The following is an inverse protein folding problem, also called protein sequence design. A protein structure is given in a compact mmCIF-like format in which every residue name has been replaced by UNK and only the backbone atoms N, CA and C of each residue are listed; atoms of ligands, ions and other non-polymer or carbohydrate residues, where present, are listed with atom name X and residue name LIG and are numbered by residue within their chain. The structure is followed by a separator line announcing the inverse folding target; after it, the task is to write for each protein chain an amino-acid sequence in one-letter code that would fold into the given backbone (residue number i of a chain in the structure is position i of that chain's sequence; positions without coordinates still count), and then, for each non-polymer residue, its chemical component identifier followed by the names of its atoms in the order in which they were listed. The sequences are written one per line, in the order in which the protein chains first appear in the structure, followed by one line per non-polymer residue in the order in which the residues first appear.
data_IF_443299710395
#
_entry.id   IF_443299710395
#
_cell.length_a   1.000
_cell.length_b   1.000
_cell.length_c   1.000
_cell.angle_alpha   90.00
_cell.angle_beta   90.00
_cell.angle_gamma   90.00
#
_symmetry.space_group_name_H-M   'P 1'
#
loop_
_entity.id
_entity.type
_entity.pdbx_description
1 polymer ?
#
# COMPACT_ATOMS: atom_id res chain seq x y z
N UNK A 1 -7.94 -73.85 -9.13
CA UNK A 1 -6.96 -72.51 -8.98
C UNK A 1 -7.33 -71.90 -7.33
N UNK A 2 -6.69 -72.01 -6.41
CA UNK A 2 -7.10 -71.17 -4.99
C UNK A 2 -7.06 -69.59 -5.46
N UNK A 3 -7.73 -68.82 -4.98
CA UNK A 3 -8.06 -67.98 -4.76
C UNK A 3 -7.50 -67.38 -3.24
N UNK A 4 -6.58 -66.57 -3.14
CA UNK A 4 -6.07 -66.53 -2.03
C UNK A 4 -6.82 -65.17 -1.52
N UNK A 5 -7.87 -65.03 -0.56
CA UNK A 5 -8.18 -64.10 -0.36
C UNK A 5 -7.56 -63.30 0.90
N UNK A 6 -6.57 -61.77 0.25
CA UNK A 6 -5.75 -61.18 1.32
C UNK A 6 -6.97 -60.37 2.01
N UNK A 7 -6.89 -60.97 3.78
CA UNK A 7 -7.55 -59.95 4.64
C UNK A 7 -7.65 -58.83 4.80
N UNK A 8 -7.97 -58.13 3.86
CA UNK A 8 -8.02 -56.67 4.28
C UNK A 8 -8.25 -56.24 5.84
N UNK A 9 -7.07 -55.76 6.65
CA UNK A 9 -7.30 -55.42 7.97
C UNK A 9 -8.31 -53.89 7.83
N UNK A 10 -9.30 -53.78 8.00
CA UNK A 10 -10.21 -52.22 8.45
C UNK A 10 -9.57 -51.51 9.42
N UNK A 11 -9.39 -50.45 9.20
CA UNK A 11 -9.41 -49.69 10.71
C UNK A 11 -10.72 -49.52 11.27
N UNK A 12 -9.95 -49.71 12.80
CA UNK A 12 -10.85 -49.42 14.36
C UNK A 12 -11.69 -47.97 14.01
N UNK A 13 -12.27 -47.82 14.90
CA UNK A 13 -13.52 -46.83 15.17
C UNK A 13 -12.40 -45.98 15.88
N UNK A 14 -12.09 -47.08 16.98
CA UNK A 14 -10.82 -46.40 17.67
C UNK A 14 -9.91 -45.39 17.33
N UNK A 15 -9.05 -46.12 16.40
CA UNK A 15 -8.20 -45.62 15.80
C UNK A 15 -8.25 -43.94 15.31
N UNK A 16 -9.76 -44.35 14.47
CA UNK A 16 -10.20 -43.11 13.71
C UNK A 16 -10.59 -42.04 14.61
N UNK A 17 -11.21 -42.14 15.67
CA UNK A 17 -11.12 -40.91 16.88
C UNK A 17 -9.78 -40.60 17.22
N UNK A 18 -8.73 -41.16 17.21
CA UNK A 18 -7.61 -40.91 17.82
C UNK A 18 -6.91 -40.04 17.39
N UNK A 19 -6.72 -39.89 15.87
CA UNK A 19 -6.60 -39.44 14.89
C UNK A 19 -7.36 -38.23 14.75
N UNK A 20 -8.68 -38.08 14.96
CA UNK A 20 -8.99 -36.55 15.04
C UNK A 20 -9.01 -36.39 16.14
N UNK A 21 -8.51 -36.34 17.16
CA UNK A 21 -8.23 -35.88 18.46
C UNK A 21 -6.81 -34.87 18.23
N UNK A 22 -6.05 -35.77 17.61
CA UNK A 22 -4.65 -35.66 17.45
C UNK A 22 -4.76 -34.23 16.83
N UNK A 23 -4.97 -34.39 15.49
CA UNK A 23 -5.33 -32.95 14.49
C UNK A 23 -6.23 -31.67 15.22
N UNK A 24 -6.96 -32.01 15.92
CA UNK A 24 -7.33 -30.86 16.57
C UNK A 24 -6.49 -30.43 17.61
N UNK A 25 -6.20 -30.81 18.71
CA UNK A 25 -4.91 -30.76 19.34
C UNK A 25 -4.13 -30.06 18.24
N UNK A 26 -3.54 -30.43 17.48
CA UNK A 26 -2.37 -29.81 16.37
C UNK A 26 -2.79 -28.55 15.79
N UNK A 27 -3.69 -28.57 15.18
CA UNK A 27 -4.92 -27.57 14.74
C UNK A 27 -4.96 -26.09 15.42
N UNK A 28 -5.17 -26.62 16.68
CA UNK A 28 -5.40 -25.74 17.62
C UNK A 28 -3.90 -24.83 17.96
N UNK A 29 -3.09 -25.53 18.66
CA UNK A 29 -1.54 -24.86 18.59
C UNK A 29 -1.44 -24.03 17.17
N UNK A 30 -1.72 -24.77 15.76
CA UNK A 30 -0.93 -24.06 14.72
C UNK A 30 -1.78 -22.95 14.61
N UNK A 31 -2.89 -22.45 14.61
CA UNK A 31 -3.83 -21.78 14.12
C UNK A 31 -3.35 -20.20 15.14
N UNK A 32 -2.87 -20.40 16.04
CA UNK A 32 -2.10 -19.31 17.09
C UNK A 32 -0.75 -18.77 16.38
N UNK A 33 -0.03 -19.75 15.86
CA UNK A 33 1.32 -19.37 15.19
C UNK A 33 1.02 -17.98 13.95
N UNK A 34 0.42 -18.62 13.22
CA UNK A 34 -0.18 -18.75 11.97
C UNK A 34 -0.45 -17.26 11.71
N UNK A 35 -1.78 -17.07 12.24
CA UNK A 35 -2.52 -15.21 12.53
C UNK A 35 -1.58 -14.17 12.25
N UNK A 36 -0.26 -14.27 12.70
CA UNK A 36 0.11 -12.83 13.43
C UNK A 36 0.75 -12.81 12.04
N UNK A 37 1.53 -13.71 11.48
CA UNK A 37 2.18 -14.18 10.35
C UNK A 37 1.65 -13.25 8.81
N UNK A 38 0.40 -13.69 9.11
CA UNK A 38 -0.11 -13.79 7.86
C UNK A 38 -1.11 -12.31 8.34
N UNK A 39 -1.08 -11.56 9.41
CA UNK A 39 -1.29 -10.25 9.34
C UNK A 39 0.00 -8.87 8.87
N UNK A 40 1.08 -9.63 9.34
CA UNK A 40 2.49 -9.06 8.91
C UNK A 40 2.52 -8.73 7.40
N UNK A 41 2.34 -10.50 6.51
CA UNK A 41 2.04 -10.68 4.93
C UNK A 41 1.35 -9.44 4.57
N UNK A 42 0.27 -9.40 5.15
CA UNK A 42 -0.58 -8.78 4.48
C UNK A 42 -0.23 -6.79 4.62
N UNK A 43 0.35 -6.41 6.12
CA UNK A 43 0.90 -5.11 6.09
C UNK A 43 1.97 -5.20 4.90
N UNK A 44 3.08 -5.95 4.80
CA UNK A 44 3.87 -5.73 3.83
C UNK A 44 3.61 -5.84 2.07
N UNK A 45 2.39 -6.36 1.97
CA UNK A 45 2.27 -6.90 0.76
C UNK A 45 1.69 -4.98 0.58
N UNK A 46 0.32 -4.37 1.33
CA UNK A 46 0.48 -3.12 0.95
C UNK A 46 1.27 -1.97 1.07
N UNK A 47 2.15 -1.99 2.00
CA UNK A 47 3.25 -1.10 2.00
C UNK A 47 3.97 -1.04 1.14
N UNK A 48 4.16 -2.26 -0.12
CA UNK A 48 4.40 -2.45 -1.63
C UNK A 48 3.61 -1.53 -2.26
N UNK A 49 2.50 -1.68 -1.78
CA UNK A 49 1.56 -1.35 -3.29
C UNK A 49 1.72 -0.02 -3.09
N UNK A 50 1.70 0.48 -1.76
CA UNK A 50 1.50 2.03 -1.36
C UNK A 50 3.30 2.77 -2.08
N UNK A 51 4.13 2.15 -1.79
CA UNK A 51 5.43 2.38 -2.66
C UNK A 51 5.35 2.47 -4.57
N UNK A 52 4.43 1.48 -4.57
CA UNK A 52 4.71 1.22 -6.54
C UNK A 52 3.27 2.88 -6.30
N UNK A 53 2.87 3.10 -5.88
CA UNK A 53 1.89 4.13 -5.94
C UNK A 53 2.67 5.61 -6.11
N UNK A 54 3.83 5.61 -5.16
CA UNK A 54 4.64 6.69 -5.31
C UNK A 54 5.93 6.41 -6.46
N UNK A 55 6.39 5.56 -7.16
CA UNK A 55 6.76 5.33 -7.99
C UNK A 55 5.64 5.32 -9.49
N UNK A 56 4.65 5.29 -8.99
CA UNK A 56 3.27 5.55 -10.53
C UNK A 56 3.47 7.00 -10.36
N UNK A 57 3.65 7.96 -9.41
CA UNK A 57 3.06 9.01 -9.32
C UNK A 57 4.49 9.79 -9.84
N UNK A 58 5.83 9.40 -9.54
CA UNK A 58 6.77 9.72 -10.27
C UNK A 58 6.75 9.97 -11.63
N UNK A 59 6.66 8.82 -11.92
CA UNK A 59 6.45 8.64 -13.41
C UNK A 59 5.26 9.56 -14.13
N UNK A 60 4.63 9.38 -13.36
CA UNK A 60 3.49 10.76 -14.07
C UNK A 60 3.64 12.21 -13.90
N UNK A 61 4.42 12.93 -13.48
CA UNK A 61 4.88 13.82 -12.88
C UNK A 61 6.09 13.99 -14.14
N UNK A 62 7.07 13.03 -14.01
CA UNK A 62 8.10 12.98 -15.38
C UNK A 62 7.65 13.24 -16.89
N UNK A 63 6.39 12.49 -16.87
CA UNK A 63 5.78 12.67 -18.52
C UNK A 63 4.87 13.79 -18.45
N UNK A 64 4.25 14.30 -17.56
CA UNK A 64 3.55 15.42 -17.14
C UNK A 64 4.28 16.37 -17.32
N UNK A 65 5.91 17.00 -17.25
CA UNK A 65 7.04 17.59 -17.39
C UNK A 65 7.25 17.66 -18.79
N UNK A 66 6.88 16.59 -19.78
CA UNK A 66 7.12 16.49 -21.37
C UNK A 66 6.35 16.67 -22.24
N UNK A 67 5.22 17.03 -21.34
CA UNK A 67 3.90 17.22 -22.26
C UNK A 67 3.63 18.65 -22.41
N UNK A 68 3.29 19.08 -23.07
CA UNK A 68 3.25 20.79 -23.28
C UNK A 68 2.32 21.01 -22.13
N UNK A 69 2.14 22.38 -21.08
CA UNK A 69 1.16 22.96 -20.98
C UNK A 69 0.42 22.94 -19.21
N UNK A 70 0.89 21.46 -18.46
CA UNK A 70 0.91 21.11 -17.80
C UNK A 70 1.09 20.28 -16.47
N UNK A 71 1.35 20.84 -15.00
CA UNK A 71 1.57 20.32 -13.98
C UNK A 71 2.51 18.94 -13.81
N UNK A 72 3.90 19.28 -14.31
CA UNK A 72 4.65 18.57 -13.90
C UNK A 72 5.14 18.65 -12.43
N UNK A 73 6.65 18.61 -12.33
CA UNK A 73 6.65 18.62 -10.60
C UNK A 73 7.05 20.38 -10.09
N UNK A 74 6.67 20.22 -9.24
CA UNK A 74 6.88 21.63 -8.99
C UNK A 74 8.02 22.26 -8.86
N UNK A 75 8.12 23.75 -9.27
CA UNK A 75 9.13 24.41 -9.97
C UNK A 75 9.88 25.00 -8.60
N UNK A 76 8.72 25.66 -7.44
CA UNK A 76 9.26 26.78 -6.66
C UNK A 76 9.92 25.81 -5.35
N UNK A 77 10.85 26.38 -4.70
CA UNK A 77 11.16 25.75 -2.80
C UNK A 77 10.20 25.38 -2.28
N UNK A 78 10.00 24.70 -1.80
CA UNK A 78 8.51 23.99 -0.85
C UNK A 78 7.64 24.19 -2.52
N UNK A 79 7.28 24.35 -2.97
CA UNK A 79 6.09 24.29 -3.78
C UNK A 79 5.78 22.62 -4.09
N UNK A 80 4.48 22.34 -3.64
CA UNK A 80 4.35 20.61 -4.12
C UNK A 80 2.92 20.66 -4.83
N UNK A 81 2.84 19.52 -5.48
CA UNK A 81 1.72 18.79 -6.01
C UNK A 81 1.14 17.57 -5.63
N UNK A 82 0.26 16.93 -5.78
CA UNK A 82 -0.33 15.52 -6.13
C UNK A 82 -1.14 15.49 -7.31
N UNK A 83 -0.97 14.04 -6.83
CA UNK A 83 -2.40 13.18 -7.99
C UNK A 83 -2.88 12.00 -6.93
N UNK A 84 -4.37 11.90 -8.10
CA UNK A 84 -4.71 10.65 -6.70
C UNK A 84 -4.66 9.90 -7.73
N UNK A 85 -4.85 8.48 -6.75
CA UNK A 85 -4.66 7.06 -7.31
C UNK A 85 -5.64 6.77 -8.62
N UNK A 86 -7.02 7.43 -8.33
CA UNK A 86 -7.30 7.37 -9.58
C UNK A 86 -7.26 8.08 -11.18
N UNK A 87 -6.58 9.15 -11.16
CA UNK A 87 -5.65 9.13 -12.20
C UNK A 87 -4.48 8.46 -12.31
N UNK A 88 -3.43 8.16 -11.83
CA UNK A 88 -2.70 7.06 -12.13
C UNK A 88 -3.36 6.27 -12.87
N UNK A 89 -4.33 5.56 -12.32
CA UNK A 89 -4.98 4.33 -12.35
C UNK A 89 -5.55 4.23 -14.21
N UNK A 90 -6.12 5.97 -14.43
CA UNK A 90 -6.78 5.85 -15.61
C UNK A 90 -5.94 6.76 -16.97
N UNK A 91 -4.58 7.08 -16.56
CA UNK A 91 -3.41 7.39 -17.15
C UNK A 91 -2.67 6.14 -17.65
N UNK A 92 -2.87 4.79 -16.53
CA UNK A 92 -2.30 3.82 -17.40
C UNK A 92 -0.88 3.38 -16.44
N UNK A 93 -0.71 4.32 -15.35
CA UNK A 93 0.82 4.23 -14.49
C UNK A 93 0.81 3.46 -12.90
N UNK A 94 -0.52 3.17 -12.99
CA UNK A 94 -0.64 2.46 -12.07
C UNK A 94 -1.68 1.23 -12.39
N UNK A 95 -1.43 -0.12 -11.81
CA UNK A 95 -2.23 -1.47 -11.64
C UNK A 95 -2.61 -1.46 -10.45
N UNK A 96 -3.19 -0.69 -9.89
CA UNK A 96 -3.93 -0.45 -8.48
C UNK A 96 -4.98 -1.14 -9.04
N UNK A 97 -6.01 -1.99 -8.14
CA UNK A 97 -7.00 -2.67 -8.32
C UNK A 97 -8.11 -0.88 -7.91
N UNK A 98 -9.21 -1.29 -7.89
CA UNK A 98 -10.72 0.26 -7.54
C UNK A 98 -10.63 0.21 -6.03
N UNK A 99 -10.22 -1.13 -5.53
CA UNK A 99 -10.41 -1.08 -3.83
C UNK A 99 -9.32 0.12 -3.42
N UNK A 100 -8.28 0.29 -4.37
CA UNK A 100 -7.25 1.59 -3.44
C UNK A 100 -7.83 2.81 -4.22
N UNK A 101 -7.82 3.77 -2.74
CA UNK A 101 -8.30 4.92 -3.15
C UNK A 101 -7.48 6.07 -2.41
N UNK A 102 -7.33 7.05 -2.48
CA UNK A 102 -6.32 8.23 -1.94
C UNK A 102 -5.13 8.91 -2.89
N UNK A 103 -4.08 9.36 -3.09
CA UNK A 103 -3.30 10.24 -3.42
C UNK A 103 -2.20 9.82 -3.50
N UNK A 104 -1.27 10.36 -3.83
CA UNK A 104 0.51 10.99 -3.77
C UNK A 104 0.78 12.29 -3.98
N UNK A 105 1.27 13.38 -3.02
CA UNK A 105 2.03 14.27 -3.22
C UNK A 105 3.23 14.75 -3.71
N UNK A 106 3.54 15.24 -4.07
CA UNK A 106 5.21 15.22 -4.39
C UNK A 106 5.32 17.01 -3.40
N UNK A 107 6.70 17.23 -2.98
CA UNK A 107 6.99 18.30 -2.82
C UNK A 107 8.38 18.34 -2.91
N UNK A 108 8.86 19.85 -3.74
CA UNK A 108 10.08 20.29 -4.01
C UNK A 108 11.18 20.61 -3.14
N UNK A 109 12.19 20.17 -3.03
CA UNK A 109 12.76 20.57 -1.92
C UNK A 109 13.00 22.18 -1.24
N UNK A 110 13.03 22.35 0.14
CA UNK A 110 13.05 23.85 0.51
C UNK A 110 14.17 24.91 -0.02
N UNK A 111 15.34 24.52 -0.41
CA UNK A 111 16.76 24.61 -0.52
C UNK A 111 16.38 24.98 -1.98
N UNK A 112 16.82 26.27 -2.58
CA UNK A 112 16.74 26.95 -3.86
C UNK A 112 17.56 26.13 -4.86
N UNK A 113 18.80 25.80 -4.44
CA UNK A 113 19.74 25.13 -5.17
C UNK A 113 19.25 23.41 -4.99
N UNK A 114 18.62 23.01 -4.95
CA UNK A 114 18.28 21.41 -4.51
C UNK A 114 17.28 21.42 -5.90
N UNK A 115 17.65 19.70 -6.58
CA UNK A 115 16.41 19.21 -7.19
C UNK A 115 15.83 17.55 -6.31
N UNK A 116 15.91 18.32 -5.21
CA UNK A 116 15.19 17.23 -4.99
C UNK A 116 14.27 17.30 -4.57
N UNK A 117 12.87 15.90 -4.67
CA UNK A 117 11.71 16.08 -4.70
C UNK A 117 11.21 14.80 -3.27
N UNK A 118 10.22 15.28 -2.77
CA UNK A 118 10.24 14.33 -1.83
C UNK A 118 8.69 13.87 -2.33
N UNK A 119 8.68 12.41 -1.73
CA UNK A 119 6.79 11.76 -2.07
C UNK A 119 6.02 11.48 -1.21
N UNK A 120 5.11 11.88 -0.74
CA UNK A 120 4.60 11.43 0.28
C UNK A 120 2.74 10.70 -0.61
N UNK A 121 2.67 9.89 0.22
CA UNK A 121 1.50 8.69 0.49
C UNK A 121 0.26 8.45 1.02
N UNK A 122 -0.81 9.13 0.75
CA UNK A 122 -2.31 8.61 1.77
C UNK A 122 -2.79 7.96 0.70
N UNK A 123 -2.74 6.57 0.93
CA UNK A 123 -3.50 5.42 0.90
C UNK A 123 -4.44 4.60 1.72
N UNK A 124 -5.29 4.12 0.86
CA UNK A 124 -5.93 3.15 1.90
C UNK A 124 -7.06 2.09 0.31
N UNK A 125 -6.87 0.91 1.48
CA UNK A 125 -7.45 -0.10 0.98
C UNK A 125 -9.17 -0.78 1.30
N UNK A 126 -10.07 -0.27 0.75
CA UNK A 126 -11.28 -0.70 1.57
C UNK A 126 -11.34 0.11 2.73
N UNK A 127 -12.21 -0.52 3.82
CA UNK A 127 -12.48 -0.04 4.86
C UNK A 127 -11.37 -1.27 5.71
N UNK A 128 -10.02 -2.01 4.85
CA UNK A 128 -8.96 -2.83 6.13
C UNK A 128 -8.02 -2.03 6.21
N UNK A 129 -7.09 -1.36 5.49
CA UNK A 129 -5.87 -0.85 5.80
C UNK A 129 -5.64 0.35 5.11
N UNK A 130 -4.66 1.45 5.94
CA UNK A 130 -4.28 2.76 5.66
C UNK A 130 -3.39 2.76 6.02
N UNK A 131 -2.75 3.90 5.08
CA UNK A 131 -1.10 4.73 5.27
C UNK A 131 -1.68 5.97 4.97
N UNK A 132 -1.35 6.59 5.95
CA UNK A 132 -1.39 8.22 6.25
C UNK A 132 -0.01 8.89 6.57
N UNK A 133 0.68 9.83 5.43
CA UNK A 133 1.55 11.20 5.41
C UNK A 133 2.48 10.28 5.68
N UNK A 134 3.02 9.14 4.47
CA UNK A 134 4.38 8.37 4.96
C UNK A 134 5.32 8.38 3.40
N UNK A 135 6.58 8.26 3.71
CA UNK A 135 7.45 8.27 2.00
C UNK A 135 8.20 9.36 2.42
N UNK A 136 7.53 10.02 2.94
CA UNK A 136 8.48 11.37 2.68
C UNK A 136 8.26 12.73 4.16
N UNK A 137 9.60 13.23 4.64
CA UNK A 137 9.49 14.03 5.66
C UNK A 137 9.93 15.69 5.06
N UNK A 138 8.69 16.26 5.52
CA UNK A 138 9.65 17.72 4.90
C UNK A 138 10.51 18.37 6.06
N UNK A 139 12.01 18.20 5.29
CA UNK A 139 12.96 17.95 5.60
C UNK A 139 14.41 17.30 5.28
N UNK A 140 13.83 16.21 5.29
CA UNK A 140 14.80 15.14 4.73
C UNK A 140 15.58 15.05 3.44
N UNK A 141 16.82 14.35 3.28
CA UNK A 141 17.40 14.62 1.80
C UNK A 141 17.19 13.68 1.20
N UNK A 142 16.43 12.42 1.57
CA UNK A 142 16.22 11.32 1.31
C UNK A 142 14.22 10.56 1.15
N UNK A 143 14.10 9.96 0.09
CA UNK A 143 12.78 9.53 -0.07
C UNK A 143 13.10 8.66 0.96
N UNK A 144 12.03 8.35 2.05
CA UNK A 144 11.66 7.03 3.02
C UNK A 144 10.76 5.97 2.28
N UNK A 145 11.38 4.68 2.03
CA UNK A 145 10.14 3.80 1.79
C UNK A 145 9.72 3.71 2.78
N UNK A 146 7.85 3.78 2.51
CA UNK A 146 6.79 2.81 3.20
C UNK A 146 7.33 1.09 3.55
N UNK A 147 6.84 1.22 5.52
CA UNK A 147 7.10 -0.05 5.42
C UNK A 147 6.03 -0.49 5.96
N UNK A 148 5.95 -1.83 6.29
CA UNK A 148 4.95 -2.58 7.06
C UNK A 148 4.37 -1.80 8.48
N UNK A 149 5.29 -1.04 9.22
CA UNK A 149 5.10 -0.66 9.91
C UNK A 149 4.61 0.34 10.48
N UNK A 150 4.21 1.09 9.27
CA UNK A 150 3.47 2.62 8.49
C UNK A 150 2.21 1.91 8.19
N UNK A 151 1.34 0.90 8.01
CA UNK A 151 0.46 0.61 7.94
C UNK A 151 -0.49 0.23 8.78
N UNK A 152 -1.57 0.96 8.98
CA UNK A 152 -2.37 1.02 10.05
C UNK A 152 -3.93 0.26 10.09
N UNK A 153 -4.58 0.02 10.49
CA UNK A 153 -6.36 -0.42 10.68
C UNK A 153 -6.94 0.86 10.47
N UNK A 154 -7.99 0.41 9.06
CA UNK A 154 -8.62 2.09 8.60
C UNK A 154 -9.31 2.38 9.62
N UNK A 155 -9.22 3.66 9.93
CA UNK A 155 -9.83 4.66 10.61
C UNK A 155 -10.66 5.56 10.08
N UNK A 156 -11.78 6.03 10.08
CA UNK A 156 -12.85 6.66 9.01
C UNK A 156 -12.37 8.14 9.29
N UNK A 157 -12.24 9.02 10.49
CA UNK A 157 -11.94 9.67 11.16
C UNK A 157 -10.65 10.40 10.99
N UNK A 158 -9.83 9.44 11.10
CA UNK A 158 -8.12 9.66 11.34
C UNK A 158 -7.98 9.74 9.42
N UNK A 159 -8.68 9.36 8.75
CA UNK A 159 -8.92 9.49 7.33
C UNK A 159 -9.45 10.37 6.89
N UNK A 160 -10.17 11.00 7.38
CA UNK A 160 -11.05 12.12 6.55
C UNK A 160 -10.07 13.36 7.06
N UNK A 161 -9.72 13.32 8.08
CA UNK A 161 -8.96 14.00 8.62
C UNK A 161 -7.74 14.73 7.93
N UNK A 162 -6.94 13.26 7.61
CA UNK A 162 -5.10 13.69 6.84
C UNK A 162 -5.49 12.97 5.18
N UNK A 163 -6.71 13.01 4.93
CA UNK A 163 -6.26 13.26 3.31
C UNK A 163 -6.26 14.04 2.41
N UNK A 164 -5.54 14.72 1.92
CA UNK A 164 -5.91 15.97 1.05
C UNK A 164 -6.51 15.03 -0.07
N UNK A 165 -8.08 15.71 0.29
CA UNK A 165 -9.36 14.91 -0.55
C UNK A 165 -9.24 16.41 -1.57
N UNK A 166 -8.20 17.52 -1.51
CA UNK A 166 -7.93 18.02 -2.50
C UNK A 166 -7.08 18.15 -3.35
N UNK A 167 -6.47 17.10 -4.00
CA UNK A 167 -5.60 17.39 -5.21
C UNK A 167 -5.97 18.22 -6.06
N UNK A 168 -5.84 19.57 -5.41
CA UNK A 168 -6.35 20.25 -6.03
C UNK A 168 -5.44 20.17 -7.43
N UNK A 169 -5.70 20.46 -9.10
CA UNK A 169 -4.88 21.20 -10.29
C UNK A 169 -4.33 21.98 -9.05
N UNK A 170 -2.94 21.89 -9.38
CA UNK A 170 -1.54 23.21 -9.56
C UNK A 170 -2.10 24.11 -10.08
N UNK A 171 -2.69 24.87 -9.38
CA UNK A 171 -3.33 26.14 -9.49
C UNK A 171 -2.09 26.57 -9.54
N UNK A 172 -2.07 27.53 -11.04
CA UNK A 172 -1.39 28.88 -10.99
C UNK A 172 -1.08 29.61 -9.72
N UNK A 173 0.30 29.68 -9.79
CA UNK A 173 1.00 30.66 -8.85
C UNK A 173 0.15 31.53 -8.45
N UNK A 174 -0.39 32.02 -7.21
CA UNK A 174 -0.78 33.19 -6.32
C UNK A 174 0.12 34.12 -6.93
N UNK A 175 0.16 35.02 -7.49
CA UNK A 175 0.95 36.08 -7.63
C UNK A 175 0.71 36.92 -6.48
N UNK A 176 0.81 36.92 -5.37
CA UNK A 176 0.85 37.74 -3.94
C UNK A 176 1.60 39.28 -4.42
N UNK A 177 0.45 40.15 -4.65
CA UNK A 177 0.93 41.69 -4.41
C UNK A 177 1.57 41.77 -3.07
#
# INVERSE_FOLDING_TARGET
MNKKTKNLKGFTLVELLAVIVVLAIVMLIAVNAVLPQMERARRSSFAIEANGAIDAANAYFMNSSLTTGNTGFPTAPGGSACVTIDTLRTGGYSDLSSEYTGSVKVTKSTDPNSNLYFFEVWIKKGDSMMIIDKGANSGMTENVAVEEGNVEGYDATKWSSSNPTTCGVAGSGGTGS
#
